data_IF_509424064893
#
_entry.id   IF_509424064893
#
_cell.length_a   1.000
_cell.length_b   1.000
_cell.length_c   1.000
_cell.angle_alpha   90.00
_cell.angle_beta   90.00
_cell.angle_gamma   90.00
#
_symmetry.space_group_name_H-M   'P 1'
#
loop_
_entity.id
_entity.type
_entity.pdbx_description
1 polymer ?
#
# COMPACT_ATOMS: atom_id res chain seq x y z
N UNK A 1 21.60 10.63 -23.93
CA UNK A 1 21.20 9.66 -22.77
C UNK A 1 20.17 8.65 -23.99
N UNK A 2 20.82 7.41 -23.37
CA UNK A 2 20.65 6.17 -24.16
C UNK A 2 19.51 5.62 -23.07
N UNK A 3 18.44 5.32 -23.68
CA UNK A 3 17.06 4.46 -22.90
C UNK A 3 17.89 3.35 -23.15
N UNK A 4 18.16 2.62 -21.75
CA UNK A 4 18.62 1.52 -22.06
C UNK A 4 17.57 0.70 -22.01
N UNK A 5 17.82 -0.90 -22.72
CA UNK A 5 17.29 -1.74 -23.42
C UNK A 5 15.44 -2.00 -23.16
N UNK A 6 15.27 -2.30 -24.52
CA UNK A 6 13.70 -2.62 -25.06
C UNK A 6 12.90 -3.21 -23.77
N UNK A 7 12.13 -2.76 -22.97
CA UNK A 7 11.35 -3.45 -22.00
C UNK A 7 10.48 -4.97 -23.07
N UNK A 8 11.07 -5.89 -22.26
CA UNK A 8 10.49 -7.23 -22.66
C UNK A 8 9.52 -7.11 -22.40
N UNK A 9 8.57 -8.32 -23.07
CA UNK A 9 6.89 -8.35 -22.53
C UNK A 9 6.95 -9.14 -21.70
N UNK A 10 7.45 -9.84 -20.88
CA UNK A 10 7.84 -10.15 -19.07
C UNK A 10 8.06 -8.89 -18.64
N UNK A 11 8.91 -7.95 -18.94
CA UNK A 11 9.07 -6.77 -17.82
C UNK A 11 7.33 -6.51 -17.88
N UNK A 12 6.77 -5.90 -18.90
CA UNK A 12 5.33 -5.27 -19.04
C UNK A 12 4.23 -5.88 -18.30
N UNK A 13 4.72 -7.72 -18.52
CA UNK A 13 3.15 -8.33 -17.86
C UNK A 13 3.73 -8.51 -16.36
N UNK A 14 4.99 -8.18 -15.84
CA UNK A 14 5.30 -8.41 -14.31
C UNK A 14 4.08 -6.70 -13.77
N UNK A 15 5.25 -5.74 -14.76
CA UNK A 15 4.45 -4.46 -14.21
C UNK A 15 3.08 -4.58 -13.93
N UNK A 16 2.60 -4.97 -15.03
CA UNK A 16 0.73 -5.20 -15.06
C UNK A 16 0.22 -6.01 -14.03
N UNK A 17 0.90 -6.60 -13.59
CA UNK A 17 0.06 -8.04 -12.65
C UNK A 17 0.33 -7.30 -11.53
N UNK A 18 1.51 -6.43 -11.16
CA UNK A 18 1.55 -5.87 -10.15
C UNK A 18 0.85 -4.40 -9.61
N UNK A 19 0.38 -3.91 -11.03
CA UNK A 19 -0.17 -2.62 -10.50
C UNK A 19 -1.65 -3.39 -10.36
N UNK A 20 -2.31 -4.09 -11.23
CA UNK A 20 -3.67 -5.18 -11.26
C UNK A 20 -3.67 -5.35 -9.70
N UNK A 21 -2.50 -6.39 -8.92
CA UNK A 21 -2.65 -6.80 -7.70
C UNK A 21 -2.86 -5.46 -6.50
N UNK A 22 -1.94 -4.31 -6.67
CA UNK A 22 -2.13 -3.27 -6.03
C UNK A 22 -3.10 -2.98 -5.54
N UNK A 23 -3.89 -2.43 -7.54
CA UNK A 23 -4.99 -2.21 -7.31
C UNK A 23 -6.49 -2.30 -6.46
N UNK A 24 -6.14 -3.79 -6.60
CA UNK A 24 -7.27 -4.91 -6.43
C UNK A 24 -6.99 -5.33 -4.80
N UNK A 25 -5.94 -4.47 -3.73
CA UNK A 25 -5.65 -5.48 -2.42
C UNK A 25 -6.76 -4.44 -1.73
N UNK A 26 -7.23 -5.63 -0.77
CA UNK A 26 -8.25 -5.42 0.14
C UNK A 26 -10.18 -5.69 -0.50
N UNK A 27 -9.79 -5.52 -1.94
CA UNK A 27 -11.09 -5.83 -2.81
C UNK A 27 -12.08 -6.60 -2.20
N UNK A 28 -11.93 -8.08 -2.15
CA UNK A 28 -12.25 -9.59 -1.56
C UNK A 28 -13.29 -8.84 -0.03
N UNK A 29 -12.34 -8.57 0.96
CA UNK A 29 -12.64 -7.88 2.55
C UNK A 29 -13.50 -6.88 2.21
N UNK A 30 -13.61 -6.25 1.58
CA UNK A 30 -14.24 -4.63 1.38
C UNK A 30 -15.86 -5.33 0.89
N UNK A 31 -15.91 -5.99 -0.53
CA UNK A 31 -17.02 -7.07 -0.99
C UNK A 31 -17.73 -7.72 0.31
N UNK A 32 -16.49 -8.94 0.91
CA UNK A 32 -17.48 -9.32 2.50
C UNK A 32 -18.09 -8.18 3.22
N UNK A 33 -17.47 -7.39 3.46
CA UNK A 33 -18.03 -6.44 4.14
C UNK A 33 -19.57 -5.57 3.88
N UNK A 34 -19.27 -5.50 2.50
CA UNK A 34 -20.37 -4.82 2.17
C UNK A 34 -21.74 -5.94 1.89
N UNK A 35 -21.53 -7.32 1.47
CA UNK A 35 -22.01 -8.30 1.86
C UNK A 35 -23.13 -8.83 3.44
N UNK A 36 -21.87 -8.19 4.60
CA UNK A 36 -22.77 -8.98 5.72
C UNK A 36 -23.22 -7.67 5.94
N UNK A 37 -23.04 -6.51 5.67
CA UNK A 37 -24.01 -4.81 6.03
C UNK A 37 -25.18 -5.07 5.38
N UNK A 38 -25.33 -5.71 3.91
CA UNK A 38 -26.61 -5.91 3.18
C UNK A 38 -27.51 -7.09 3.78
N UNK A 39 -26.78 -8.14 4.32
CA UNK A 39 -27.69 -8.85 5.33
C UNK A 39 -28.24 -8.69 6.54
N UNK A 40 -27.24 -7.95 7.05
CA UNK A 40 -28.07 -7.64 8.74
C UNK A 40 -28.40 -6.27 8.24
N UNK A 41 -29.32 -5.82 7.27
CA UNK A 41 -29.96 -4.19 7.01
C UNK A 41 -28.55 -3.30 7.55
N UNK A 42 -27.55 -3.34 7.19
CA UNK A 42 -26.99 -2.39 7.42
C UNK A 42 -26.48 -2.06 9.09
N UNK A 43 -26.60 -2.94 9.56
CA UNK A 43 -25.99 -2.65 11.37
C UNK A 43 -25.01 -3.39 11.39
N UNK A 44 -24.02 -2.26 11.18
CA UNK A 44 -22.63 -2.51 11.80
C UNK A 44 -22.55 -2.95 12.81
N UNK A 45 -22.55 -3.10 13.53
CA UNK A 45 -22.96 -3.49 15.40
C UNK A 45 -22.63 -5.12 14.51
N UNK A 46 -23.26 -5.99 13.93
CA UNK A 46 -23.34 -7.18 13.41
C UNK A 46 -22.16 -7.42 12.65
N UNK A 47 -21.51 -6.51 12.25
CA UNK A 47 -20.85 -7.02 11.12
C UNK A 47 -19.01 -6.79 11.72
N UNK A 48 -19.08 -6.78 13.00
CA UNK A 48 -17.20 -6.31 13.70
C UNK A 48 -16.85 -7.18 13.08
N UNK A 49 -16.46 -8.46 12.52
CA UNK A 49 -15.55 -9.34 12.15
C UNK A 49 -14.92 -8.63 10.34
N UNK A 50 -15.88 -8.96 9.73
CA UNK A 50 -15.67 -7.85 8.69
C UNK A 50 -15.12 -6.71 8.53
N UNK A 51 -15.83 -6.07 9.28
CA UNK A 51 -15.26 -4.53 9.73
C UNK A 51 -13.68 -4.60 10.11
N UNK A 52 -13.16 -5.22 11.08
CA UNK A 52 -11.96 -5.40 11.58
C UNK A 52 -11.00 -5.97 10.46
N UNK A 53 -11.33 -7.35 9.37
CA UNK A 53 -10.91 -7.82 8.50
C UNK A 53 -10.60 -6.49 7.34
N UNK A 54 -11.34 -5.61 7.43
CA UNK A 54 -10.92 -4.85 6.53
C UNK A 54 -9.97 -3.92 6.55
N UNK A 55 -10.22 -3.21 7.98
CA UNK A 55 -9.32 -2.38 8.81
C UNK A 55 -7.89 -2.65 8.90
N UNK A 56 -7.99 -4.17 9.07
CA UNK A 56 -6.39 -4.81 9.06
C UNK A 56 -5.74 -4.65 7.86
N UNK A 57 -6.46 -4.96 6.99
CA UNK A 57 -6.07 -4.91 5.59
C UNK A 57 -5.47 -3.61 4.93
N UNK A 58 -6.56 -2.48 5.21
CA UNK A 58 -6.49 -1.26 4.85
C UNK A 58 -4.97 -0.69 5.78
N UNK A 59 -5.12 -0.84 7.01
CA UNK A 59 -3.88 -0.49 7.63
C UNK A 59 -2.61 -1.05 7.13
N UNK A 60 -2.57 -2.49 6.82
CA UNK A 60 -1.07 -3.05 6.26
C UNK A 60 -0.75 -2.27 4.91
N UNK A 61 -1.68 -1.70 3.71
CA UNK A 61 -1.48 -0.89 3.13
C UNK A 61 -0.72 -0.09 2.98
N UNK A 62 -1.76 0.73 4.34
CA UNK A 62 -0.98 2.15 4.34
C UNK A 62 0.29 1.99 5.06
N UNK A 63 0.44 1.14 5.83
CA UNK A 63 1.99 0.92 6.53
C UNK A 63 3.50 0.25 5.85
N UNK A 64 2.68 -0.27 4.64
CA UNK A 64 3.54 -0.62 2.85
C UNK A 64 4.04 0.60 2.54
N UNK A 65 2.82 1.39 2.22
CA UNK A 65 3.14 2.25 1.42
C UNK A 65 4.07 3.56 1.98
N UNK A 66 3.57 3.96 3.47
CA UNK A 66 4.68 5.10 4.69
C UNK A 66 6.20 4.16 4.83
N UNK A 67 6.31 2.90 4.47
CA UNK A 67 7.37 2.10 4.35
C UNK A 67 8.54 2.47 3.13
N UNK A 68 7.69 2.40 1.54
CA UNK A 68 8.12 2.57 0.55
C UNK A 68 8.28 4.28 0.41
N UNK A 69 7.79 5.39 1.10
CA UNK A 69 8.04 6.52 0.77
C UNK A 69 9.19 7.11 1.76
N UNK A 70 9.64 6.29 2.97
CA UNK A 70 10.38 6.04 3.74
C UNK A 70 11.90 6.08 2.80
N UNK A 71 12.28 5.31 1.77
CA UNK A 71 13.30 4.23 1.53
C UNK A 71 13.54 5.08 -0.42
N UNK A 72 13.61 6.96 0.33
CA UNK A 72 13.86 7.28 -0.73
C UNK A 72 15.20 7.85 -0.56
N UNK A 73 16.09 8.08 -1.63
CA UNK A 73 16.97 8.77 -1.93
C UNK A 73 17.24 10.32 -0.61
N UNK A 74 16.38 10.75 -0.87
CA UNK A 74 15.51 12.32 -0.49
C UNK A 74 15.56 12.05 1.03
N UNK A 75 15.15 11.03 1.29
CA UNK A 75 15.13 10.53 2.86
C UNK A 75 16.60 10.56 3.41
N UNK A 76 17.07 9.69 2.91
CA UNK A 76 18.55 9.41 3.37
C UNK A 76 19.55 11.10 3.13
N UNK A 77 19.53 11.95 2.34
CA UNK A 77 20.21 12.67 2.52
C UNK A 77 19.62 14.02 3.61
N UNK A 78 18.26 14.12 3.58
CA UNK A 78 17.55 14.74 4.63
C UNK A 78 17.89 14.00 6.03
N UNK A 79 18.43 13.30 6.24
CA UNK A 79 18.59 11.92 7.79
C UNK A 79 19.98 12.45 7.53
N UNK A 80 20.69 12.70 6.79
CA UNK A 80 22.56 12.98 7.05
C UNK A 80 22.43 14.55 7.14
N UNK A 81 22.16 15.31 6.45
CA UNK A 81 21.64 16.66 6.84
C UNK A 81 21.39 17.30 8.31
N UNK A 82 20.54 16.61 8.55
CA UNK A 82 20.01 16.46 10.06
C UNK A 82 21.21 16.22 10.91
N UNK A 83 21.82 15.02 11.03
CA UNK A 83 23.11 14.60 11.65
C UNK A 83 24.33 15.49 12.32
N UNK A 84 24.35 15.61 10.82
CA UNK A 84 25.51 16.78 10.51
C UNK A 84 25.13 18.21 11.16
N UNK A 85 24.18 18.58 11.18
CA UNK A 85 23.84 19.38 11.59
C UNK A 85 23.95 19.86 13.31
N UNK A 86 23.33 18.05 14.30
CA UNK A 86 23.29 17.64 15.39
C UNK A 86 25.19 17.55 16.00
N UNK A 87 25.80 17.35 15.11
CA UNK A 87 27.31 17.26 15.46
C UNK A 87 27.86 18.31 15.38
N UNK A 88 27.98 19.09 14.70
CA UNK A 88 28.78 20.70 14.70
C UNK A 88 28.35 21.61 16.14
N UNK A 89 26.92 21.35 17.18
CA UNK A 89 27.59 22.02 18.28
C UNK A 89 27.98 21.11 18.90
#
# INVERSE_FOLDING_TARGET
MKLGKAMSVEHIKRMTLRTVRESNEGQPEFLAFMTALERNDFDENLCKREARHLEQVMTAKTKRQAAEHRSTLNFHVIRMMKSMRRSSN
#
